data_IF_879145545162
#
_entry.id   IF_879145545162
#
_cell.length_a   1.000
_cell.length_b   1.000
_cell.length_c   1.000
_cell.angle_alpha   90.00
_cell.angle_beta   90.00
_cell.angle_gamma   90.00
#
_symmetry.space_group_name_H-M   'P 1'
#
loop_
_entity.id
_entity.type
_entity.pdbx_description
1 polymer ?
#
# COMPACT_ATOMS: atom_id res chain seq x y z
N UNK A 1 -21.30 -28.45 -11.28
CA UNK A 1 -21.64 -27.80 -12.70
C UNK A 1 -20.46 -28.06 -14.13
N UNK A 2 -20.76 -28.97 -14.99
CA UNK A 2 -19.58 -28.88 -16.12
C UNK A 2 -19.42 -27.75 -16.77
N UNK A 3 -18.31 -27.22 -16.76
CA UNK A 3 -17.48 -25.67 -17.36
C UNK A 3 -17.48 -26.42 -18.84
N UNK A 4 -18.51 -26.02 -19.34
CA UNK A 4 -18.61 -26.37 -20.94
C UNK A 4 -18.19 -24.90 -21.80
N UNK A 5 -17.93 -23.98 -21.16
CA UNK A 5 -17.65 -22.68 -22.07
C UNK A 5 -16.13 -22.76 -22.06
N UNK A 6 -15.52 -22.72 -23.91
CA UNK A 6 -14.34 -22.58 -24.23
C UNK A 6 -13.80 -21.56 -23.57
N UNK A 7 -12.75 -21.58 -22.96
CA UNK A 7 -11.90 -19.93 -22.91
C UNK A 7 -10.99 -19.87 -24.26
N UNK A 8 -11.15 -18.68 -25.15
CA UNK A 8 -10.49 -17.94 -26.17
C UNK A 8 -8.65 -17.01 -25.79
N UNK A 9 -8.32 -18.37 -25.32
CA UNK A 9 -6.73 -17.94 -24.77
C UNK A 9 -5.83 -16.99 -26.10
N UNK A 10 -6.30 -17.31 -27.32
CA UNK A 10 -5.55 -16.70 -28.31
C UNK A 10 -6.17 -15.37 -28.42
N UNK A 11 -6.97 -15.13 -28.24
CA UNK A 11 -8.12 -13.98 -28.10
C UNK A 11 -7.60 -12.40 -27.20
N UNK A 12 -7.34 -13.53 -26.01
CA UNK A 12 -6.88 -12.63 -24.73
C UNK A 12 -5.91 -12.12 -24.66
N UNK A 13 -4.86 -12.95 -24.90
CA UNK A 13 -3.41 -12.64 -24.75
C UNK A 13 -2.56 -11.65 -25.95
N UNK A 14 -3.92 -11.00 -26.75
CA UNK A 14 -3.77 -10.04 -27.67
C UNK A 14 -4.24 -8.78 -27.02
N UNK A 15 -4.80 -8.94 -25.91
CA UNK A 15 -4.99 -7.71 -24.88
C UNK A 15 -5.93 -6.98 -25.64
N UNK A 16 -6.95 -6.76 -26.63
CA UNK A 16 -8.21 -6.72 -27.10
C UNK A 16 -8.91 -6.45 -25.34
N UNK A 17 -9.66 -5.24 -25.69
CA UNK A 17 -10.45 -4.66 -24.59
C UNK A 17 -11.88 -5.35 -24.49
N UNK A 18 -12.66 -5.65 -25.61
CA UNK A 18 -13.91 -6.68 -26.28
C UNK A 18 -13.44 -8.00 -25.71
N UNK A 19 -12.49 -8.71 -26.15
CA UNK A 19 -12.69 -10.17 -25.58
C UNK A 19 -12.25 -10.17 -24.34
N UNK A 20 -11.35 -9.25 -23.84
CA UNK A 20 -11.28 -9.62 -22.29
C UNK A 20 -12.41 -9.04 -21.33
N UNK A 21 -13.23 -7.77 -21.38
CA UNK A 21 -13.99 -7.91 -21.17
C UNK A 21 -15.17 -8.66 -20.85
N UNK A 22 -15.65 -9.40 -21.69
CA UNK A 22 -16.36 -9.92 -22.21
C UNK A 22 -15.37 -11.54 -21.54
N UNK A 23 -14.47 -12.04 -20.82
CA UNK A 23 -14.28 -12.62 -20.40
C UNK A 23 -14.05 -12.61 -18.79
N UNK A 24 -14.27 -11.37 -18.42
CA UNK A 24 -14.00 -11.07 -17.13
C UNK A 24 -15.74 -10.84 -16.37
N UNK A 25 -16.39 -10.51 -17.30
CA UNK A 25 -17.79 -10.46 -16.97
C UNK A 25 -17.82 -11.82 -16.84
N UNK A 26 -17.99 -13.05 -17.67
CA UNK A 26 -18.53 -14.55 -17.52
C UNK A 26 -17.50 -14.91 -16.14
N UNK A 27 -16.10 -14.45 -16.15
CA UNK A 27 -15.77 -14.89 -15.28
C UNK A 27 -15.76 -14.38 -13.72
N UNK A 28 -16.59 -13.09 -13.36
CA UNK A 28 -17.03 -12.79 -12.24
C UNK A 28 -18.65 -13.75 -12.08
N UNK A 29 -19.05 -13.70 -13.20
CA UNK A 29 -20.57 -14.71 -12.89
C UNK A 29 -20.34 -16.24 -12.29
N UNK A 30 -19.23 -16.75 -13.36
CA UNK A 30 -19.07 -17.97 -13.31
C UNK A 30 -18.36 -18.20 -11.59
N UNK A 31 -17.37 -17.20 -10.90
CA UNK A 31 -16.76 -16.77 -9.63
C UNK A 31 -17.94 -16.70 -8.52
N UNK A 32 -19.09 -15.89 -8.69
CA UNK A 32 -20.33 -15.58 -8.28
C UNK A 32 -21.11 -17.20 -7.64
N UNK A 33 -21.83 -17.77 -9.07
CA UNK A 33 -22.06 -19.13 -8.68
C UNK A 33 -21.50 -20.57 -8.56
N UNK A 34 -20.00 -20.38 -8.14
CA UNK A 34 -19.37 -21.42 -7.47
C UNK A 34 -18.14 -21.22 -6.24
N UNK A 35 -18.44 -20.07 -5.86
CA UNK A 35 -17.54 -19.53 -4.80
C UNK A 35 -18.59 -20.21 -3.16
N UNK A 36 -17.89 -20.80 -2.64
CA UNK A 36 -18.80 -21.31 -1.58
C UNK A 36 -18.47 -20.73 -0.38
N UNK A 37 -17.53 -19.71 -0.12
CA UNK A 37 -17.70 -18.56 0.86
C UNK A 37 -16.11 -19.35 1.36
N UNK A 38 -15.60 -20.38 1.04
CA UNK A 38 -14.57 -20.80 2.17
C UNK A 38 -13.19 -20.16 1.62
N UNK A 39 -12.56 -20.42 2.73
CA UNK A 39 -10.92 -19.60 2.79
C UNK A 39 -9.93 -20.69 1.42
N UNK A 40 -9.57 -20.01 0.68
CA UNK A 40 -8.54 -20.53 -0.30
C UNK A 40 -7.21 -21.36 0.62
N UNK A 41 -7.02 -22.49 1.15
CA UNK A 41 -6.03 -23.74 0.66
C UNK A 41 -5.50 -23.75 0.24
N UNK A 42 -4.43 -23.36 -0.48
CA UNK A 42 -3.67 -23.79 -1.71
C UNK A 42 -2.98 -25.20 -1.51
N UNK A 43 -2.60 -25.70 -0.43
CA UNK A 43 -1.88 -26.90 -0.55
C UNK A 43 -3.24 -27.60 -0.74
N UNK A 44 -4.29 -27.78 -0.25
CA UNK A 44 -5.19 -28.54 -0.02
C UNK A 44 -5.64 -28.23 -1.66
N UNK A 45 -5.69 -27.26 -1.92
CA UNK A 45 -6.45 -27.14 -3.26
C UNK A 45 -5.22 -27.96 -4.77
N UNK A 46 -4.39 -27.69 -4.20
CA UNK A 46 -3.50 -28.71 -5.20
C UNK A 46 -3.13 -29.86 -4.69
N UNK A 47 -3.86 -30.39 -3.76
CA UNK A 47 -3.36 -31.89 -3.68
C UNK A 47 -2.04 -32.38 -2.86
N UNK A 48 -1.25 -31.14 -2.43
CA UNK A 48 -0.20 -31.15 -1.40
C UNK A 48 1.10 -31.17 -3.12
N UNK A 49 0.92 -30.64 -4.11
CA UNK A 49 1.82 -30.04 -4.77
C UNK A 49 2.71 -29.10 -4.59
N UNK A 50 4.27 -28.96 -4.57
CA UNK A 50 4.52 -27.83 -4.41
C UNK A 50 4.34 -26.98 -6.08
N UNK A 51 4.63 -25.96 -5.78
CA UNK A 51 4.45 -24.94 -7.05
C UNK A 51 6.51 -24.90 -7.29
N UNK A 52 7.33 -24.93 -6.30
CA UNK A 52 8.78 -24.78 -7.12
C UNK A 52 9.27 -25.71 -7.98
N UNK A 53 9.52 -24.78 -9.05
CA UNK A 53 9.66 -25.52 -10.58
C UNK A 53 10.99 -26.43 -10.05
N UNK A 54 10.98 -27.37 -10.55
CA UNK A 54 12.28 -28.41 -9.81
C UNK A 54 13.35 -27.48 -10.55
N UNK A 55 14.66 -27.63 -9.79
CA UNK A 55 15.52 -27.15 -10.46
C UNK A 55 16.34 -27.65 -11.47
N UNK A 56 15.72 -27.26 -12.42
CA UNK A 56 16.74 -27.41 -14.16
C UNK A 56 17.84 -28.45 -13.84
N UNK A 57 18.25 -29.32 -13.71
CA UNK A 57 19.76 -30.34 -13.48
C UNK A 57 19.89 -28.88 -15.41
N UNK A 58 20.47 -27.84 -15.43
CA UNK A 58 21.40 -26.92 -15.93
C UNK A 58 23.14 -27.99 -16.06
N UNK A 59 23.97 -28.27 -17.68
CA UNK A 59 25.05 -29.06 -17.02
C UNK A 59 25.84 -28.44 -16.54
N UNK A 60 26.41 -29.56 -15.60
CA UNK A 60 27.45 -29.01 -14.87
C UNK A 60 28.60 -29.09 -15.24
N UNK A 61 29.78 -27.74 -16.02
CA UNK A 61 30.70 -27.88 -16.35
C UNK A 61 31.75 -28.12 -15.68
N UNK A 62 32.10 -29.54 -16.62
CA UNK A 62 33.27 -30.53 -15.72
C UNK A 62 34.70 -29.81 -15.68
N UNK A 63 35.21 -29.99 -14.10
CA UNK A 63 36.63 -30.29 -14.56
C UNK A 63 37.08 -31.03 -13.26
N UNK A 64 37.89 -32.25 -13.39
CA UNK A 64 38.08 -32.96 -12.56
C UNK A 64 39.27 -33.06 -11.38
N UNK A 65 38.85 -33.76 -10.10
CA UNK A 65 40.51 -34.64 -9.58
C UNK A 65 39.66 -35.37 -7.97
N UNK A 66 39.53 -36.55 -8.25
CA UNK A 66 39.55 -37.75 -7.23
C UNK A 66 40.48 -38.39 -7.19
N UNK A 67 40.67 -39.04 -6.19
CA UNK A 67 40.23 -39.55 -5.08
C UNK A 67 40.87 -39.83 -3.42
N UNK A 68 40.97 -39.85 -2.05
CA UNK A 68 41.26 -41.02 -1.71
C UNK A 68 40.20 -41.47 -0.42
N UNK A 69 39.82 -42.46 -0.25
CA UNK A 69 39.21 -43.09 0.35
C UNK A 69 39.51 -43.44 2.02
N UNK A 70 38.76 -43.77 2.92
CA UNK A 70 39.33 -45.03 4.17
C UNK A 70 37.90 -44.32 5.08
N UNK A 71 37.72 -45.67 5.92
CA UNK A 71 36.16 -45.90 6.71
C UNK A 71 36.32 -45.59 7.82
N UNK A 72 34.92 -45.45 8.57
CA UNK A 72 33.77 -45.49 9.53
C UNK A 72 34.57 -45.96 11.33
N UNK A 73 34.34 -45.28 11.88
CA UNK A 73 33.33 -46.01 12.21
C UNK A 73 31.59 -45.43 12.97
N UNK A 74 30.71 -45.62 12.94
CA UNK A 74 29.03 -45.90 13.87
C UNK A 74 29.72 -45.30 15.77
N UNK A 75 28.65 -44.17 15.87
CA UNK A 75 28.31 -44.45 16.97
C UNK A 75 27.04 -43.29 17.34
N UNK A 76 25.60 -43.71 17.99
CA UNK A 76 25.10 -43.79 18.92
C UNK A 76 24.17 -43.04 18.68
N UNK A 77 22.45 -42.92 18.17
CA UNK A 77 21.43 -42.33 18.87
C UNK A 77 21.20 -41.82 20.00
N UNK A 78 20.64 -40.93 20.52
CA UNK A 78 19.87 -40.37 21.76
C UNK A 78 18.93 -39.72 21.26
N UNK A 79 17.77 -40.62 21.72
CA UNK A 79 16.16 -39.53 22.04
C UNK A 79 16.49 -39.46 23.09
N UNK A 80 15.68 -37.86 23.23
CA UNK A 80 14.71 -37.43 24.68
C UNK A 80 13.81 -36.80 24.26
N UNK A 81 12.56 -37.14 24.54
CA UNK A 81 11.16 -36.41 24.59
C UNK A 81 11.30 -35.28 25.03
N UNK A 82 10.95 -34.14 24.60
CA UNK A 82 11.33 -32.63 25.55
C UNK A 82 9.34 -32.21 25.14
N UNK A 83 8.80 -32.43 25.71
CA UNK A 83 7.00 -31.92 26.39
C UNK A 83 7.20 -30.07 26.28
N UNK A 84 6.89 -29.45 25.20
CA UNK A 84 6.63 -27.90 25.51
C UNK A 84 5.02 -28.02 24.86
N UNK A 85 4.00 -27.63 25.24
CA UNK A 85 2.18 -27.23 25.05
C UNK A 85 2.70 -25.56 24.97
N UNK A 86 2.19 -25.31 23.74
CA UNK A 86 1.55 -23.66 23.15
C UNK A 86 3.29 -22.90 22.88
N UNK A 87 2.68 -22.26 21.93
CA UNK A 87 1.88 -21.47 21.28
C UNK A 87 1.07 -21.40 20.22
N UNK A 88 -0.01 -20.51 19.44
CA UNK A 88 -0.68 -19.69 19.77
C UNK A 88 -2.13 -19.65 19.38
N UNK A 89 -3.28 -18.81 19.89
CA UNK A 89 -3.99 -18.41 19.48
C UNK A 89 -4.26 -18.40 18.09
N UNK A 90 -4.19 -18.55 17.32
CA UNK A 90 -4.26 -17.77 15.52
C UNK A 90 -5.61 -17.67 15.06
N UNK A 91 -5.60 -16.81 15.50
CA UNK A 91 -7.37 -16.09 14.99
C UNK A 91 -6.54 -15.43 14.16
N UNK A 92 -6.80 -16.09 12.52
CA UNK A 92 -6.04 -15.53 11.74
C UNK A 92 -7.02 -15.57 10.36
N UNK A 93 -8.29 -15.71 10.47
CA UNK A 93 -9.15 -15.77 9.26
C UNK A 93 -9.57 -14.80 8.69
N UNK A 94 -10.02 -13.40 9.80
CA UNK A 94 -10.42 -12.22 9.52
C UNK A 94 -9.15 -11.15 8.82
N UNK A 95 -8.12 -11.16 8.62
CA UNK A 95 -6.95 -10.40 7.93
C UNK A 95 -7.18 -10.23 6.69
N UNK A 96 -7.40 -10.86 5.53
CA UNK A 96 -7.21 -11.26 4.68
C UNK A 96 -8.10 -10.13 3.74
N UNK A 97 -10.04 -10.33 4.27
CA UNK A 97 -10.72 -9.60 4.12
C UNK A 97 -10.58 -8.37 4.87
N UNK A 98 -9.99 -8.25 5.93
CA UNK A 98 -10.21 -6.66 6.95
C UNK A 98 -9.04 -5.94 5.99
N UNK A 99 -7.89 -6.67 5.63
CA UNK A 99 -6.62 -5.70 4.66
C UNK A 99 -7.43 -5.50 3.68
N UNK A 100 -8.12 -6.47 3.04
CA UNK A 100 -8.31 -5.95 1.90
C UNK A 100 -9.78 -4.65 2.06
N UNK A 101 -10.88 -4.58 2.85
CA UNK A 101 -11.25 -3.94 3.25
C UNK A 101 -10.58 -2.21 3.34
N UNK A 102 -9.52 -2.45 4.04
CA UNK A 102 -8.37 -1.62 4.95
C UNK A 102 -7.78 -0.39 3.56
N UNK A 103 -7.75 -1.20 2.37
CA UNK A 103 -7.15 -0.88 1.36
C UNK A 103 -8.00 0.07 0.51
N UNK A 104 -9.23 -0.90 0.82
CA UNK A 104 -10.39 0.07 -0.30
C UNK A 104 -10.45 1.36 0.40
N UNK A 105 -10.81 1.54 1.55
CA UNK A 105 -10.82 2.46 3.01
C UNK A 105 -9.54 3.37 2.74
N UNK A 106 -8.20 3.41 2.60
CA UNK A 106 -7.23 3.77 2.25
C UNK A 106 -6.81 4.65 0.87
N UNK A 107 -7.51 3.56 -0.13
CA UNK A 107 -7.69 4.30 -0.94
C UNK A 107 -8.70 5.00 -1.43
N UNK A 108 -9.92 5.56 -1.13
CA UNK A 108 -11.18 6.14 -0.86
C UNK A 108 -10.30 7.63 -0.02
N UNK A 109 -10.25 7.28 0.96
CA UNK A 109 -9.69 7.92 1.76
C UNK A 109 -8.06 9.32 1.30
N UNK A 110 -7.03 8.60 0.43
CA UNK A 110 -6.59 9.33 -0.51
C UNK A 110 -7.19 9.90 -1.24
N UNK A 111 -7.89 9.32 -2.31
CA UNK A 111 -9.01 10.00 -3.49
C UNK A 111 -9.33 11.77 -2.97
N UNK A 112 -10.07 11.51 -1.41
CA UNK A 112 -10.70 12.25 -0.80
C UNK A 112 -9.93 13.06 -0.38
N UNK A 113 -8.69 13.03 0.22
CA UNK A 113 -7.88 14.24 0.81
C UNK A 113 -7.08 14.81 -0.70
N UNK A 114 -7.13 14.37 -2.05
CA UNK A 114 -6.42 15.13 -3.05
C UNK A 114 -7.61 16.05 -3.69
N UNK A 115 -8.48 15.41 -3.30
CA UNK A 115 -10.00 16.45 -4.08
C UNK A 115 -9.89 17.69 -2.90
N UNK A 116 -9.94 17.56 -1.57
CA UNK A 116 -10.01 18.64 -0.90
C UNK A 116 -8.73 19.62 -0.70
N UNK A 117 -7.62 18.96 -0.70
CA UNK A 117 -6.92 19.76 -1.17
C UNK A 117 -6.31 21.02 -2.39
N UNK A 118 -7.71 20.22 -3.38
CA UNK A 118 -7.59 20.90 -4.47
C UNK A 118 -8.61 22.14 -4.44
N UNK A 119 -9.53 21.33 -3.22
CA UNK A 119 -10.39 22.65 -3.01
C UNK A 119 -9.84 23.83 -2.22
N UNK A 120 -9.31 23.28 -1.27
CA UNK A 120 -8.17 24.28 -0.41
C UNK A 120 -7.34 25.13 -0.74
N UNK A 121 -6.79 24.40 -2.17
CA UNK A 121 -5.71 25.74 -3.22
C UNK A 121 -6.56 26.88 -3.84
N UNK A 122 -7.56 25.79 -4.14
CA UNK A 122 -8.39 26.35 -5.09
C UNK A 122 -9.35 28.00 -3.79
N UNK A 123 -9.68 27.86 -3.12
CA UNK A 123 -9.86 28.57 -2.09
C UNK A 123 -9.14 29.83 -1.54
N UNK A 124 -7.64 29.08 -1.26
CA UNK A 124 -6.97 29.93 -0.59
C UNK A 124 -6.57 30.84 -1.58
N UNK A 125 -6.08 30.44 -3.10
CA UNK A 125 -5.59 31.22 -4.26
C UNK A 125 -6.62 32.48 -4.69
N UNK A 126 -8.15 32.08 -4.60
CA UNK A 126 -8.88 33.38 -4.39
C UNK A 126 -8.66 34.24 -3.37
N UNK A 127 -8.65 33.86 -1.84
CA UNK A 127 -8.81 34.67 -1.32
C UNK A 127 -7.14 35.69 -0.95
N UNK A 128 -5.98 34.89 -1.31
CA UNK A 128 -4.73 35.84 -1.95
C UNK A 128 -4.96 37.02 -2.96
N UNK A 129 -5.96 36.38 -4.05
CA UNK A 129 -6.05 37.63 -5.17
C UNK A 129 -7.04 38.63 -4.55
N UNK A 130 -7.97 38.37 -3.80
CA UNK A 130 -8.83 39.13 -2.52
C UNK A 130 -8.12 40.51 -2.00
N UNK A 131 -7.35 39.72 -1.28
CA UNK A 131 -6.23 40.20 -0.34
C UNK A 131 -5.15 40.60 -1.14
N UNK A 132 -4.44 40.57 -2.06
CA UNK A 132 -3.46 41.56 -2.63
C UNK A 132 -4.50 43.05 -3.68
N UNK A 133 -5.64 42.97 -4.01
CA UNK A 133 -6.72 43.51 -4.44
C UNK A 133 -6.80 44.79 -3.29
N UNK A 134 -7.03 44.79 -2.43
CA UNK A 134 -7.36 44.99 -1.04
C UNK A 134 -6.01 46.05 -0.86
N UNK A 135 -4.97 44.95 -0.36
CA UNK A 135 -3.70 45.88 -0.09
C UNK A 135 -3.42 47.15 -1.31
N UNK A 136 -3.50 46.76 -2.69
CA UNK A 136 -3.52 47.64 -3.86
C UNK A 136 -4.39 49.17 -3.68
N UNK A 137 -5.58 48.97 -2.94
CA UNK A 137 -6.06 50.01 -2.58
C UNK A 137 -6.07 50.75 -1.32
N UNK A 138 -5.33 50.41 -0.24
CA UNK A 138 -5.28 50.33 1.44
C UNK A 138 -5.39 51.85 1.53
N UNK A 139 -4.46 52.85 0.76
CA UNK A 139 -4.28 54.39 0.65
C UNK A 139 -5.67 55.24 0.33
N UNK A 140 -6.61 54.71 0.11
CA UNK A 140 -7.62 54.88 0.16
C UNK A 140 -8.39 55.07 1.12
N UNK A 141 -8.73 54.50 2.18
CA UNK A 141 -9.10 54.29 3.88
C UNK A 141 -10.41 54.12 3.61
N UNK A 142 -10.87 52.76 2.62
CA UNK A 142 -12.48 52.26 2.17
C UNK A 142 -12.78 51.55 3.53
N UNK A 143 -13.74 52.00 4.53
CA UNK A 143 -14.17 50.86 5.31
C UNK A 143 -14.44 50.09 5.52
N UNK A 144 -15.03 49.18 4.03
CA UNK A 144 -15.48 48.15 3.66
C UNK A 144 -13.82 47.43 3.55
N UNK A 145 -13.16 47.93 2.61
CA UNK A 145 -11.70 46.89 2.30
C UNK A 145 -11.16 46.49 3.75
N UNK A 146 -11.23 47.60 5.12
CA UNK A 146 -10.69 46.91 6.13
C UNK A 146 -11.80 45.89 6.87
N UNK A 147 -12.98 45.72 6.37
CA UNK A 147 -13.79 44.96 7.55
C UNK A 147 -13.65 43.86 6.48
N UNK A 148 -13.29 43.61 5.05
CA UNK A 148 -12.84 42.24 4.44
C UNK A 148 -11.22 41.79 4.70
N UNK A 149 -10.16 42.83 5.10
CA UNK A 149 -9.34 42.61 5.79
C UNK A 149 -9.36 41.84 6.89
N UNK A 150 -10.50 42.03 7.98
CA UNK A 150 -10.83 41.92 9.39
C UNK A 150 -11.23 40.63 9.32
N UNK A 151 -11.79 39.61 8.08
CA UNK A 151 -12.15 38.23 7.54
C UNK A 151 -11.38 37.63 6.83
N UNK A 152 -10.31 38.30 6.70
CA UNK A 152 -9.18 37.85 6.02
C UNK A 152 -7.97 36.74 7.17
N UNK A 153 -8.06 37.81 7.88
CA UNK A 153 -7.29 37.69 9.26
C UNK A 153 -7.58 36.68 10.07
N UNK A 154 -9.05 36.58 10.46
CA UNK A 154 -9.48 36.61 11.43
C UNK A 154 -9.23 34.96 11.55
N UNK A 155 -8.71 34.52 12.86
CA UNK A 155 -8.18 33.05 13.44
C UNK A 155 -9.30 32.47 13.93
N UNK A 156 -9.05 31.08 13.68
CA UNK A 156 -10.15 30.41 14.49
C UNK A 156 -9.01 29.30 15.33
N UNK A 157 -9.30 29.11 16.67
CA UNK A 157 -8.39 28.27 17.85
C UNK A 157 -7.88 27.19 16.62
N UNK A 158 -6.34 26.98 16.67
CA UNK A 158 -6.15 26.01 16.10
C UNK A 158 -5.49 26.39 14.40
N UNK A 159 -5.83 26.98 14.01
CA UNK A 159 -5.54 27.74 12.39
C UNK A 159 -4.89 28.95 12.49
N UNK A 160 -4.30 29.60 13.63
CA UNK A 160 -3.12 30.09 13.52
C UNK A 160 -1.97 29.71 13.06
N UNK A 161 -0.77 29.85 12.26
CA UNK A 161 0.27 29.60 12.29
C UNK A 161 0.68 29.48 13.53
N UNK A 162 2.14 28.64 14.08
CA UNK A 162 2.57 28.71 15.07
C UNK A 162 3.62 30.02 14.90
N UNK A 163 3.55 30.91 15.61
CA UNK A 163 4.08 32.14 15.91
C UNK A 163 5.60 31.54 15.18
N UNK A 164 6.46 32.73 14.08
CA UNK A 164 7.78 31.70 13.85
C UNK A 164 8.91 32.37 15.26
N UNK A 165 8.67 32.14 16.66
CA UNK A 165 9.66 32.46 17.74
C UNK A 165 10.48 31.68 17.70
N UNK A 166 10.99 30.67 17.23
CA UNK A 166 12.47 29.97 17.10
C UNK A 166 13.05 29.65 15.99
N UNK A 167 13.53 30.54 15.74
CA UNK A 167 14.42 31.04 14.62
C UNK A 167 15.21 31.58 14.47
N UNK A 168 15.46 32.67 15.56
CA UNK A 168 16.15 33.78 16.26
C UNK A 168 17.30 33.46 17.26
N UNK A 169 16.89 31.62 18.12
CA UNK A 169 18.16 31.86 19.50
C UNK A 169 19.19 30.90 18.59
N UNK A 170 19.45 30.11 17.68
CA UNK A 170 20.07 29.14 17.05
C UNK A 170 21.77 29.83 16.62
N UNK A 171 21.70 31.34 16.14
CA UNK A 171 22.64 32.05 15.46
C UNK A 171 23.61 32.56 16.27
N UNK A 172 23.65 32.80 17.53
CA UNK A 172 24.41 33.37 18.20
C UNK A 172 25.26 32.25 19.67
N UNK A 173 25.37 30.47 19.01
CA UNK A 173 25.79 30.08 19.67
C UNK A 173 27.17 29.51 19.26
N UNK A 174 26.88 29.73 17.77
CA UNK A 174 28.47 29.44 16.74
C UNK A 174 29.70 30.15 17.04
N UNK A 175 28.91 31.37 17.75
CA UNK A 175 30.13 32.90 17.67
C UNK A 175 31.17 32.29 18.97
N UNK A 176 31.10 31.95 19.92
CA UNK A 176 32.12 31.24 20.77
C UNK A 176 33.12 30.18 21.08
N UNK A 177 34.02 29.62 20.26
CA UNK A 177 34.55 28.99 20.49
C UNK A 177 35.90 28.82 19.79
N UNK A 178 36.61 29.82 20.48
CA UNK A 178 38.36 30.33 20.32
C UNK A 178 39.16 28.89 20.98
#
# INVERSE_FOLDING_TARGET
MSVDKIIPVEKLVKGKFQDNFEFVQWFKKFFDANYDGKEYDPLLARQGQDVAPAPNPGPQRTSPTVPKNMPTPQRVQHNTPAMRKNPSLSRNGGSDAEIMELNQQLMELKLTVDGLEKERDFYFSKLRDIELICQEHESENNSVLSKIIDILYATEEGFAPPEDEDLDEQAHLDQDEY
#
